data_IF_853431890217
#
_entry.id   IF_853431890217
#
_cell.length_a   1.000
_cell.length_b   1.000
_cell.length_c   1.000
_cell.angle_alpha   90.00
_cell.angle_beta   90.00
_cell.angle_gamma   90.00
#
_symmetry.space_group_name_H-M   'P 1'
#
loop_
_entity.id
_entity.type
_entity.pdbx_description
1 polymer ?
#
# COMPACT_ATOMS: atom_id res chain seq x y z
N UNK A 1 -4.11 11.28 -13.05
CA UNK A 1 -4.14 11.66 -11.37
C UNK A 1 -2.86 12.45 -10.81
N UNK A 2 -2.00 11.79 -10.54
CA UNK A 2 -0.54 12.02 -10.38
C UNK A 2 -0.38 13.74 -11.37
N UNK A 3 -0.32 13.69 -12.32
CA UNK A 3 0.26 14.56 -13.11
C UNK A 3 -1.31 15.73 -13.01
N UNK A 4 -1.96 15.64 -12.61
CA UNK A 4 -3.20 16.72 -12.56
C UNK A 4 -2.87 16.99 -10.85
N UNK A 5 -2.37 16.30 -9.66
CA UNK A 5 -1.82 16.47 -8.59
C UNK A 5 -0.92 17.73 -8.69
N UNK A 6 0.04 17.43 -9.61
CA UNK A 6 1.08 18.13 -9.84
C UNK A 6 1.05 19.48 -10.54
N UNK A 7 0.26 19.54 -11.93
CA UNK A 7 -0.26 20.50 -11.99
C UNK A 7 -1.13 21.85 -11.57
N UNK A 8 -1.58 20.86 -10.30
CA UNK A 8 -2.10 21.68 -9.11
C UNK A 8 -1.54 22.17 -8.01
N UNK A 9 -0.07 21.63 -8.25
CA UNK A 9 0.90 22.17 -6.92
C UNK A 9 -0.15 21.39 -5.83
N UNK A 10 -0.43 20.61 -5.87
CA UNK A 10 -1.17 20.19 -4.58
C UNK A 10 -0.91 18.35 -4.20
N UNK A 11 -0.60 18.35 -2.69
CA UNK A 11 -0.37 16.70 -2.48
C UNK A 11 -1.47 15.70 -3.14
N UNK A 12 -0.76 14.60 -3.85
CA UNK A 12 -1.91 13.58 -4.26
C UNK A 12 -1.71 12.29 -2.66
N UNK A 13 -2.95 11.83 -2.51
CA UNK A 13 -2.74 10.24 -1.26
C UNK A 13 -3.80 9.49 -1.91
N UNK A 14 -3.36 8.55 -1.64
CA UNK A 14 -3.77 7.39 -1.94
C UNK A 14 -3.80 6.10 -0.64
N UNK A 15 -4.66 5.50 -0.66
CA UNK A 15 -5.31 4.71 0.08
C UNK A 15 -4.13 3.24 0.41
N UNK A 16 -2.92 3.49 1.09
CA UNK A 16 -1.76 2.65 0.79
C UNK A 16 -1.26 1.95 2.35
N UNK A 17 -2.40 2.39 3.30
CA UNK A 17 -2.14 2.28 4.39
C UNK A 17 -1.72 1.10 5.02
N UNK A 18 -1.77 -0.58 4.61
CA UNK A 18 -1.36 -1.31 4.65
C UNK A 18 0.31 -1.60 4.27
N UNK A 19 1.08 -0.29 3.90
CA UNK A 19 2.44 -0.72 3.87
C UNK A 19 3.06 -0.22 5.18
N UNK A 20 2.26 0.52 5.82
CA UNK A 20 2.69 1.23 7.18
C UNK A 20 2.26 0.11 8.51
N UNK A 21 1.20 -0.97 8.26
CA UNK A 21 1.48 -2.02 9.08
C UNK A 21 2.27 -2.05 10.01
N UNK A 22 2.19 -2.25 11.19
CA UNK A 22 3.34 -2.74 12.11
C UNK A 22 4.68 -3.61 11.85
N UNK A 23 3.24 -5.29 11.53
CA UNK A 23 3.61 -6.33 11.19
C UNK A 23 4.76 -6.30 9.75
N UNK A 24 4.05 -5.60 9.11
CA UNK A 24 5.10 -5.22 7.97
C UNK A 24 6.19 -4.56 8.07
N UNK A 25 6.11 -3.36 9.20
CA UNK A 25 7.76 -2.58 9.60
C UNK A 25 8.73 -3.66 9.83
N UNK A 26 8.05 -4.09 11.03
CA UNK A 26 8.87 -4.77 11.65
C UNK A 26 9.45 -6.51 10.70
N UNK A 27 8.58 -6.93 9.55
CA UNK A 27 9.15 -7.52 8.69
C UNK A 27 10.50 -6.96 7.60
N UNK A 28 10.02 -5.41 7.44
CA UNK A 28 10.73 -4.71 6.79
C UNK A 28 12.07 -4.73 7.82
N UNK A 29 12.11 -4.85 8.74
CA UNK A 29 13.61 -4.39 9.28
C UNK A 29 14.25 -5.73 9.51
N UNK A 30 13.49 -6.99 9.74
CA UNK A 30 13.99 -8.48 9.86
C UNK A 30 14.69 -8.62 7.92
N UNK A 31 14.33 -8.02 7.39
CA UNK A 31 14.79 -8.05 6.34
C UNK A 31 16.39 -6.97 5.91
N UNK A 32 15.75 -5.91 6.31
CA UNK A 32 17.21 -4.96 6.53
C UNK A 32 18.28 -5.01 6.90
N UNK A 33 17.65 -6.20 8.48
CA UNK A 33 19.07 -6.40 9.51
C UNK A 33 19.87 -7.77 8.79
N UNK A 34 19.39 -8.21 7.43
CA UNK A 34 20.20 -9.70 7.04
C UNK A 34 19.66 -10.83 7.67
N UNK A 35 18.44 -10.84 8.47
CA UNK A 35 18.13 -11.69 9.69
C UNK A 35 17.40 -12.63 8.79
N UNK A 36 17.10 -12.68 7.44
CA UNK A 36 16.42 -13.75 6.44
C UNK A 36 17.04 -14.11 5.37
N UNK A 37 18.34 -13.38 5.22
CA UNK A 37 18.69 -13.42 4.26
C UNK A 37 18.53 -13.43 2.90
N UNK A 38 18.65 -13.77 1.49
CA UNK A 38 18.32 -13.71 0.18
C UNK A 38 16.90 -14.15 0.34
N UNK A 39 15.73 -13.23 -0.17
CA UNK A 39 14.58 -13.87 -0.33
C UNK A 39 14.56 -14.62 -1.27
N UNK A 40 14.13 -15.59 -1.99
CA UNK A 40 13.91 -16.38 -3.06
C UNK A 40 12.43 -16.52 -3.39
N UNK A 41 11.15 -16.55 -2.84
CA UNK A 41 10.27 -15.93 -2.93
C UNK A 41 9.26 -15.38 -1.99
N UNK A 42 8.13 -14.78 -2.00
CA UNK A 42 6.93 -14.37 -1.48
C UNK A 42 5.72 -14.86 -2.40
N UNK A 43 5.12 -15.03 -1.64
CA UNK A 43 3.34 -15.49 -1.41
C UNK A 43 2.34 -15.34 -0.74
N UNK A 44 1.46 -14.10 -1.60
CA UNK A 44 0.32 -13.40 -0.67
C UNK A 44 -0.53 -14.32 -1.35
N UNK A 45 -1.42 -14.35 0.06
CA UNK A 45 -2.90 -14.84 0.03
C UNK A 45 -4.24 -13.67 0.71
N UNK A 46 -4.74 -13.42 -0.27
CA UNK A 46 -5.78 -12.14 -0.38
C UNK A 46 -7.15 -12.41 -0.30
N UNK A 47 -8.46 -11.83 0.39
CA UNK A 47 -9.85 -11.83 0.14
C UNK A 47 -10.20 -10.58 0.26
N UNK A 48 -10.84 -10.07 -0.74
CA UNK A 48 -11.41 -8.62 -1.02
C UNK A 48 -13.09 -9.00 -0.76
N UNK A 49 -13.36 -7.58 0.18
CA UNK A 49 -14.82 -7.43 0.54
C UNK A 49 -15.38 -6.49 -0.52
N UNK A 50 -16.46 -6.62 -1.30
CA UNK A 50 -17.15 -5.44 -2.33
C UNK A 50 -17.32 -4.34 -1.85
N UNK A 51 -16.94 -4.05 -0.39
CA UNK A 51 -17.19 -2.72 -0.08
C UNK A 51 -16.49 -1.39 -0.45
N UNK A 52 -15.66 -1.79 -1.57
CA UNK A 52 -14.97 -0.70 -1.76
C UNK A 52 -15.08 -0.30 -3.04
N UNK A 53 -16.43 -0.46 -4.33
CA UNK A 53 -16.98 0.09 -4.87
C UNK A 53 -17.33 1.58 -4.59
N UNK A 54 -17.01 2.68 -5.64
CA UNK A 54 -17.18 4.14 -5.81
C UNK A 54 -18.57 4.41 -5.18
N UNK A 55 -18.69 4.36 -4.67
CA UNK A 55 -20.10 5.23 -4.28
C UNK A 55 -20.51 6.37 -5.31
N UNK A 56 -21.43 6.16 -6.31
CA UNK A 56 -21.56 7.14 -7.15
C UNK A 56 -22.09 8.69 -6.27
N UNK A 57 -21.83 9.06 -5.82
CA UNK A 57 -22.38 10.91 -5.55
C UNK A 57 -23.15 10.76 -6.31
N UNK A 58 -24.48 10.90 -6.25
CA UNK A 58 -25.30 11.46 -7.75
C UNK A 58 -25.31 12.86 -7.12
N UNK A 59 -25.23 13.91 -7.70
CA UNK A 59 -25.67 14.87 -7.82
C UNK A 59 -27.15 15.23 -8.20
#
# INVERSE_FOLDING_TARGET
MAALASAKGVLAVVGTQARVAPELEHLRQLIADGFVGEVLSTTLVARAAAGAAPSRKRR
#
